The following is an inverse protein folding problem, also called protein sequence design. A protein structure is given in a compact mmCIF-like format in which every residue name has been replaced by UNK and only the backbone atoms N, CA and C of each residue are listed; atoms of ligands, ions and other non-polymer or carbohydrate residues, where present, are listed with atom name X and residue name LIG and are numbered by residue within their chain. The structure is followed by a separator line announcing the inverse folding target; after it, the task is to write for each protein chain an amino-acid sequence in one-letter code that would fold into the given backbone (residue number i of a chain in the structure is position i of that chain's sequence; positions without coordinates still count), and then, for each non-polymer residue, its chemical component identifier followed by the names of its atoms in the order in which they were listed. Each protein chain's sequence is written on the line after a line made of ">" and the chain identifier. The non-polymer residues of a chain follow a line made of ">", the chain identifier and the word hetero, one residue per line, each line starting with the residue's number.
data_IF_326867229193
#
_entry.id   IF_326867229193
#
_cell.length_a   1.000
_cell.length_b   1.000
_cell.length_c   1.000
_cell.angle_alpha   90.00
_cell.angle_beta   90.00
_cell.angle_gamma   90.00
#
_symmetry.space_group_name_H-M   'P 1'
#
loop_
_entity.id
_entity.type
_entity.pdbx_description
1 polymer ?
#
# COMPACT_ATOMS: atom_id res chain seq x y z
N UNK A 1 -1.68 -0.56 -22.14
CA UNK A 1 -0.79 -1.38 -21.19
C UNK A 1 0.62 -1.50 -20.43
N UNK A 2 0.41 -1.47 -19.18
CA UNK A 2 2.25 -1.18 -18.73
C UNK A 2 3.10 -2.28 -18.60
N UNK A 3 4.44 -1.99 -19.66
CA UNK A 3 5.24 -3.18 -18.91
C UNK A 3 5.87 -3.00 -17.20
N UNK A 4 5.84 -4.01 -17.32
CA UNK A 4 6.44 -4.03 -15.89
C UNK A 4 7.86 -4.52 -15.69
N UNK A 5 8.74 -4.09 -15.64
CA UNK A 5 10.45 -5.00 -15.77
C UNK A 5 10.20 -5.98 -14.76
N UNK A 6 11.03 -6.96 -15.30
CA UNK A 6 11.28 -8.02 -14.23
C UNK A 6 12.71 -8.27 -13.92
N UNK A 7 12.96 -8.04 -13.02
CA UNK A 7 14.48 -8.84 -12.57
C UNK A 7 14.81 -10.17 -11.82
N UNK A 8 15.69 -10.92 -12.32
CA UNK A 8 15.83 -11.80 -11.12
C UNK A 8 16.73 -11.55 -9.78
N UNK A 9 16.36 -12.57 -8.67
CA UNK A 9 17.28 -12.31 -7.84
C UNK A 9 18.80 -12.19 -8.15
N UNK A 10 19.46 -12.86 -9.03
CA UNK A 10 20.61 -13.38 -9.47
C UNK A 10 20.80 -11.96 -9.98
N UNK A 11 20.60 -11.18 -10.82
CA UNK A 11 20.66 -9.81 -11.87
C UNK A 11 20.87 -9.02 -10.60
N UNK A 12 19.81 -8.37 -9.30
CA UNK A 12 19.41 -7.86 -8.70
C UNK A 12 20.92 -8.03 -7.28
N UNK A 13 21.32 -9.06 -7.71
CA UNK A 13 22.63 -9.66 -6.57
C UNK A 13 23.82 -9.19 -6.85
N UNK A 14 23.96 -9.55 -8.37
CA UNK A 14 24.95 -9.52 -9.25
C UNK A 14 25.93 -7.56 -9.29
N UNK A 15 24.74 -6.92 -9.57
CA UNK A 15 24.76 -5.45 -9.76
C UNK A 15 23.66 -4.84 -9.47
N UNK A 16 23.28 -4.74 -8.23
CA UNK A 16 22.30 -4.08 -7.08
C UNK A 16 22.26 -2.29 -7.48
N UNK A 17 23.29 -1.83 -7.22
CA UNK A 17 22.98 -0.30 -7.22
C UNK A 17 22.28 0.13 -8.81
N UNK A 18 23.28 -1.02 -10.32
CA UNK A 18 22.53 -0.73 -11.94
C UNK A 18 21.18 -0.93 -11.64
N UNK A 19 20.27 -2.05 -11.54
CA UNK A 19 19.39 -2.45 -11.40
C UNK A 19 18.86 -1.46 -10.49
N UNK A 20 18.82 -1.16 -9.67
CA UNK A 20 18.33 -0.31 -8.65
C UNK A 20 18.00 1.40 -9.28
N UNK A 21 18.99 2.05 -10.17
CA UNK A 21 18.89 2.89 -10.62
C UNK A 21 18.52 3.07 -12.44
N UNK A 22 18.02 1.87 -12.93
CA UNK A 22 16.80 1.73 -13.33
C UNK A 22 15.96 1.29 -13.20
N UNK A 23 15.59 1.09 -12.20
CA UNK A 23 14.47 1.15 -11.52
C UNK A 23 14.06 2.61 -10.83
N UNK A 24 14.58 3.36 -10.67
CA UNK A 24 14.53 4.32 -10.43
C UNK A 24 14.49 5.57 -11.72
N UNK A 25 14.97 5.16 -12.40
CA UNK A 25 15.27 5.96 -13.77
C UNK A 25 13.94 5.62 -14.65
N UNK A 26 13.19 4.53 -14.68
CA UNK A 26 12.07 3.85 -14.68
C UNK A 26 10.94 4.71 -14.56
N UNK A 27 10.44 5.00 -13.22
CA UNK A 27 9.63 5.71 -12.95
C UNK A 27 8.38 4.85 -12.45
N UNK A 28 8.74 3.10 -13.10
CA UNK A 28 7.87 2.18 -12.84
C UNK A 28 8.29 1.28 -11.95
N UNK A 29 7.28 0.44 -11.08
CA UNK A 29 7.66 -0.58 -10.34
C UNK A 29 7.98 -1.84 -11.12
N UNK A 30 9.10 -2.53 -10.33
CA UNK A 30 10.23 -3.74 -11.34
C UNK A 30 9.51 -4.98 -10.20
N UNK A 31 9.40 -6.15 -10.60
CA UNK A 31 8.88 -7.52 -10.02
C UNK A 31 10.27 -7.82 -10.00
N UNK A 32 10.61 -8.48 -9.13
CA UNK A 32 11.74 -9.21 -8.32
C UNK A 32 11.37 -10.62 -8.21
N UNK A 33 12.04 -11.85 -9.21
CA UNK A 33 12.07 -13.31 -9.06
C UNK A 33 12.99 -13.66 -8.94
N UNK A 34 12.80 -15.30 -8.32
CA UNK A 34 13.41 -16.16 -8.03
C UNK A 34 13.12 -17.20 -8.35
N UNK A 35 14.14 -18.15 -9.10
CA UNK A 35 13.50 -19.37 -9.97
C UNK A 35 12.39 -18.97 -10.76
N UNK A 36 12.31 -18.15 -11.42
CA UNK A 36 10.73 -18.08 -11.70
C UNK A 36 9.58 -17.45 -10.80
N UNK A 37 9.80 -17.51 -9.61
CA UNK A 37 8.98 -17.45 -8.89
C UNK A 37 9.16 -15.80 -8.09
N UNK A 38 7.75 -15.19 -8.52
CA UNK A 38 7.89 -13.60 -7.72
C UNK A 38 8.00 -14.05 -6.11
N UNK A 39 8.67 -12.46 -5.45
CA UNK A 39 9.31 -12.75 -4.86
C UNK A 39 9.10 -11.27 -3.77
N UNK A 40 9.06 -10.01 -4.35
CA UNK A 40 8.84 -8.83 -4.34
C UNK A 40 8.45 -7.69 -5.00
N UNK A 41 8.15 -6.61 -4.71
CA UNK A 41 7.78 -5.52 -5.86
C UNK A 41 8.95 -4.17 -5.44
N UNK A 42 9.50 -3.90 -6.14
CA UNK A 42 10.20 -2.61 -5.83
C UNK A 42 9.93 -1.04 -6.74
N UNK A 43 9.00 -0.57 -5.68
CA UNK A 43 8.54 0.73 -6.42
C UNK A 43 9.81 1.97 -6.59
N UNK A 44 10.00 2.51 -7.29
CA UNK A 44 10.91 3.92 -7.19
C UNK A 44 9.51 4.83 -6.74
N UNK A 45 10.74 5.91 -5.85
CA UNK A 45 10.15 6.81 -4.77
C UNK A 45 10.41 8.11 -5.25
N UNK A 46 11.37 8.46 -6.55
CA UNK A 46 11.79 9.66 -6.80
C UNK A 46 10.60 10.06 -8.21
N UNK A 47 9.80 11.52 -7.75
CA UNK A 47 9.26 11.98 -8.71
C UNK A 47 8.03 11.98 -8.02
N UNK A 48 8.07 11.13 -6.88
CA UNK A 48 6.57 11.15 -6.78
C UNK A 48 6.52 11.45 -5.02
N UNK A 49 5.60 12.25 -4.53
CA UNK A 49 5.23 12.96 -3.41
C UNK A 49 5.87 11.52 -2.19
N UNK A 50 6.87 11.51 -1.76
CA UNK A 50 7.04 9.87 -0.80
C UNK A 50 5.62 9.82 0.40
N UNK A 51 5.33 10.77 0.25
CA UNK A 51 4.00 10.57 1.84
C UNK A 51 2.78 10.08 0.27
N UNK A 52 2.70 10.34 -0.97
CA UNK A 52 1.43 10.14 -1.67
C UNK A 52 1.53 8.46 -1.99
N UNK A 53 3.09 8.37 -2.26
CA UNK A 53 3.38 7.01 -2.49
C UNK A 53 3.40 5.89 -1.88
N UNK A 54 3.69 5.76 -0.33
CA UNK A 54 3.36 5.32 1.20
C UNK A 54 1.99 5.46 1.34
N UNK A 55 1.17 6.27 1.22
CA UNK A 55 -0.28 6.48 1.64
C UNK A 55 -1.10 5.26 0.48
N UNK A 56 -0.57 5.80 -0.85
CA UNK A 56 -1.34 4.64 -1.95
C UNK A 56 -0.90 2.98 -1.67
N UNK A 57 -0.03 2.89 -1.18
CA UNK A 57 0.02 1.48 -0.78
C UNK A 57 -0.65 1.10 0.32
N UNK A 58 -0.40 2.14 1.36
CA UNK A 58 -1.63 1.80 2.77
C UNK A 58 -2.91 1.84 2.64
N UNK A 59 -3.47 2.56 1.40
CA UNK A 59 -4.67 2.51 1.07
C UNK A 59 -5.25 1.16 0.02
N UNK A 60 -4.23 0.75 -0.67
CA UNK A 60 -4.47 -0.54 -1.10
C UNK A 60 -4.47 -1.55 -0.15
N UNK A 61 -3.65 -1.30 0.69
CA UNK A 61 -3.68 -2.63 1.76
C UNK A 61 -4.55 -2.21 2.77
N UNK A 62 -5.44 -1.20 2.90
CA UNK A 62 -6.35 -1.05 3.62
C UNK A 62 -7.67 -2.07 3.65
N UNK A 63 -8.43 -2.82 4.42
CA UNK A 63 -9.29 -3.71 4.43
C UNK A 63 -10.76 -2.57 3.70
N UNK A 64 -10.80 -1.08 4.74
CA UNK A 64 -11.97 -0.30 4.20
C UNK A 64 -11.40 0.65 3.02
N UNK A 65 -10.86 0.06 2.17
CA UNK A 65 -10.45 0.81 1.22
C UNK A 65 -11.62 1.80 0.19
N UNK A 66 -12.77 1.72 0.22
CA UNK A 66 -14.02 1.81 -0.31
C UNK A 66 -13.96 3.41 0.15
N UNK A 67 -14.13 3.35 1.67
CA UNK A 67 -14.90 4.07 2.44
C UNK A 67 -13.49 5.11 2.70
N UNK A 68 -11.84 4.75 2.54
CA UNK A 68 -10.82 6.14 2.80
C UNK A 68 -10.89 6.59 1.17
N UNK A 69 -11.91 5.90 0.19
CA UNK A 69 -11.29 6.63 -0.87
C UNK A 69 -12.83 7.59 -1.57
N UNK A 70 -13.76 7.43 -0.48
CA UNK A 70 -14.85 7.84 -0.56
C UNK A 70 -15.93 7.51 -1.67
N UNK A 71 -15.69 6.24 -2.31
CA UNK A 71 -16.05 4.90 -2.76
C UNK A 71 -17.62 4.58 -2.45
N UNK A 72 -17.21 4.31 -0.87
CA UNK A 72 -18.60 4.19 -0.09
C UNK A 72 -18.44 5.14 0.96
N UNK A 73 -19.74 5.48 1.36
CA UNK A 73 -20.41 6.77 1.83
C UNK A 73 -20.82 5.74 3.01
N UNK A 74 -20.40 6.45 4.40
CA UNK A 74 -20.76 5.64 5.22
C UNK A 74 -22.21 5.95 5.83
N UNK A 75 -23.16 4.85 5.77
CA UNK A 75 -24.35 5.02 5.33
C UNK A 75 -25.19 5.40 7.05
N UNK A 76 -24.73 5.32 7.89
CA UNK A 76 -24.83 6.01 9.29
C UNK A 76 -23.71 6.60 10.16
N UNK A 77 -24.04 7.73 10.52
CA UNK A 77 -22.68 8.35 11.81
C UNK A 77 -23.38 7.53 13.09
N UNK A 78 -22.76 6.54 13.80
CA UNK A 78 -23.31 6.19 15.31
C UNK A 78 -22.78 7.06 16.45
N UNK A 79 -23.72 7.38 17.27
CA UNK A 79 -23.20 7.87 18.72
C UNK A 79 -22.31 7.38 19.70
N UNK A 80 -21.24 7.75 20.24
CA UNK A 80 -21.18 6.46 21.70
C UNK A 80 -21.88 5.45 22.40
N UNK A 81 -22.79 5.98 22.60
CA UNK A 81 -23.99 5.06 23.24
C UNK A 81 -24.20 4.33 22.44
N UNK A 82 -24.41 4.55 21.29
CA UNK A 82 -25.05 3.61 20.29
C UNK A 82 -24.09 2.22 20.26
N UNK A 83 -23.12 2.80 19.99
CA UNK A 83 -21.97 1.44 19.54
C UNK A 83 -21.43 0.98 20.60
N UNK A 84 -21.39 1.38 21.68
CA UNK A 84 -21.52 1.10 23.44
C UNK A 84 -22.84 -0.18 23.62
N UNK A 85 -23.94 0.23 23.33
CA UNK A 85 -25.07 -0.70 23.14
C UNK A 85 -24.89 -2.02 22.21
N UNK A 86 -24.29 -2.46 21.17
CA UNK A 86 -24.32 -2.78 20.07
C UNK A 86 -23.00 -3.70 20.25
N UNK A 87 -22.01 -3.37 21.30
CA UNK A 87 -20.64 -4.07 21.72
C UNK A 87 -20.62 -4.44 22.91
N UNK A 88 -22.09 -4.50 23.48
CA UNK A 88 -22.09 -4.90 24.71
C UNK A 88 -21.34 -4.40 26.22
N UNK A 89 -20.57 -2.79 25.42
CA UNK A 89 -20.07 -2.17 26.42
C UNK A 89 -20.28 -1.42 27.31
N UNK A 90 -20.18 -1.35 28.67
CA UNK A 90 -20.81 -0.20 29.36
C UNK A 90 -19.70 0.86 29.53
N UNK A 91 -20.04 2.17 28.89
CA UNK A 91 -19.07 3.36 29.13
C UNK A 91 -19.21 3.86 30.51
N UNK A 92 -17.71 4.24 30.93
CA UNK A 92 -17.63 4.69 31.92
C UNK A 92 -18.45 6.53 32.52
N UNK A 93 -19.67 6.86 32.96
CA UNK A 93 -19.99 8.27 32.80
C UNK A 93 -18.64 9.12 33.24
N UNK A 94 -18.71 9.78 32.60
CA UNK A 94 -18.17 11.73 32.65
C UNK A 94 -19.10 12.39 33.70
N UNK A 95 -18.63 12.93 34.52
CA UNK A 95 -19.02 14.06 35.28
C UNK A 95 -18.18 15.31 34.56
#
# INVERSE_FOLDING_TARGET
>A
MGSTQIYTMRELNHDTPQVIREINESGKPAAITRRGRFVALITPLANSGVESAALAAAVEAAPDRAQILGEENVDSVQTPDQVAADLDITLPVQD
#
